data_IF_233762524374
#
_entry.id   IF_233762524374
#
_cell.length_a   1.000
_cell.length_b   1.000
_cell.length_c   1.000
_cell.angle_alpha   90.00
_cell.angle_beta   90.00
_cell.angle_gamma   90.00
#
_symmetry.space_group_name_H-M   'P 1'
#
loop_
_entity.id
_entity.type
_entity.pdbx_description
1 polymer ?
#
# COMPACT_ATOMS: atom_id res chain seq x y z
N UNK A 1 -42.16 -12.11 -11.47
CA UNK A 1 -43.09 -12.60 -12.48
C UNK A 1 -44.38 -11.77 -12.42
N UNK A 2 -44.56 -10.96 -11.81
CA UNK A 2 -45.78 -9.79 -11.93
C UNK A 2 -45.35 -8.55 -12.09
N UNK A 3 -44.75 -8.33 -12.52
CA UNK A 3 -44.25 -7.16 -12.94
C UNK A 3 -44.19 -6.74 -14.53
N UNK A 4 -43.38 -8.41 -15.38
CA UNK A 4 -43.48 -8.33 -16.43
C UNK A 4 -44.93 -8.93 -17.36
N UNK A 5 -45.85 -9.07 -16.68
CA UNK A 5 -46.58 -9.52 -16.99
C UNK A 5 -47.91 -8.15 -16.99
N UNK A 6 -47.46 -7.03 -16.12
CA UNK A 6 -48.53 -5.68 -15.69
C UNK A 6 -47.62 -5.52 -16.96
N UNK A 7 -46.42 -5.32 -17.37
CA UNK A 7 -45.55 -4.62 -18.87
C UNK A 7 -46.02 -4.99 -20.02
N UNK A 8 -46.04 -6.23 -20.12
CA UNK A 8 -46.66 -6.50 -21.40
C UNK A 8 -48.46 -6.44 -21.84
N UNK A 9 -48.94 -6.54 -20.89
CA UNK A 9 -50.23 -6.18 -20.61
C UNK A 9 -50.91 -4.62 -21.12
N UNK A 10 -50.33 -3.62 -20.63
CA UNK A 10 -50.21 -2.19 -20.86
C UNK A 10 -49.47 -2.26 -22.55
N UNK A 11 -48.27 -2.76 -23.03
CA UNK A 11 -48.26 -2.76 -23.86
C UNK A 11 -49.11 -3.26 -25.61
N UNK A 12 -49.99 -4.46 -24.78
CA UNK A 12 -51.00 -5.22 -25.81
C UNK A 12 -52.55 -4.13 -26.08
N UNK A 13 -52.07 -3.42 -25.08
CA UNK A 13 -53.82 -2.02 -25.12
C UNK A 13 -53.67 -0.98 -26.35
N UNK A 14 -52.12 -0.78 -26.35
CA UNK A 14 -51.51 0.63 -27.00
C UNK A 14 -51.26 0.37 -28.81
N UNK A 15 -51.00 -1.18 -28.68
CA UNK A 15 -50.97 -0.97 -30.20
C UNK A 15 -52.10 -2.64 -30.72
N UNK A 16 -52.23 -2.46 -31.97
CA UNK A 16 -53.18 -3.44 -32.10
C UNK A 16 -52.69 -4.67 -32.80
N UNK A 17 -51.56 -5.31 -32.14
CA UNK A 17 -50.95 -6.68 -32.51
C UNK A 17 -51.60 -7.94 -32.62
N UNK A 18 -51.11 -8.47 -33.45
CA UNK A 18 -51.99 -9.77 -34.05
C UNK A 18 -51.23 -10.55 -33.07
N UNK A 19 -52.16 -12.01 -32.62
CA UNK A 19 -51.73 -12.58 -31.14
C UNK A 19 -50.46 -13.18 -31.26
N UNK A 20 -50.39 -14.10 -32.94
CA UNK A 20 -48.77 -14.67 -32.79
C UNK A 20 -47.95 -13.47 -33.18
N UNK A 21 -48.14 -12.43 -33.13
CA UNK A 21 -46.53 -11.06 -33.05
C UNK A 21 -46.72 -11.13 -31.79
N UNK A 22 -47.52 -10.91 -30.64
CA UNK A 22 -47.45 -11.10 -29.06
C UNK A 22 -47.06 -11.80 -28.65
N UNK A 23 -46.80 -13.22 -28.64
CA UNK A 23 -45.86 -14.39 -28.19
C UNK A 23 -44.55 -14.60 -28.96
N UNK A 24 -44.33 -13.65 -30.13
CA UNK A 24 -42.90 -13.39 -30.32
C UNK A 24 -42.54 -12.09 -29.54
N UNK A 25 -42.77 -11.10 -29.18
CA UNK A 25 -42.55 -10.50 -28.59
C UNK A 25 -42.01 -10.44 -27.38
N UNK A 26 -42.65 -11.20 -26.44
CA UNK A 26 -42.73 -11.36 -25.24
C UNK A 26 -41.47 -12.50 -25.17
N UNK A 27 -41.17 -13.68 -25.66
CA UNK A 27 -40.09 -14.69 -25.37
C UNK A 27 -38.51 -13.66 -26.14
N UNK A 28 -38.63 -12.54 -26.73
CA UNK A 28 -37.51 -11.71 -27.05
C UNK A 28 -37.12 -10.88 -25.51
N UNK A 29 -38.14 -10.48 -24.95
CA UNK A 29 -38.33 -9.89 -23.69
C UNK A 29 -37.86 -10.49 -22.46
N UNK A 30 -38.43 -11.96 -22.59
CA UNK A 30 -38.23 -12.77 -21.53
C UNK A 30 -36.75 -13.30 -21.97
N UNK A 31 -36.14 -13.60 -23.10
CA UNK A 31 -34.55 -13.97 -23.35
C UNK A 31 -33.87 -12.99 -23.09
N UNK A 32 -33.91 -11.52 -23.09
CA UNK A 32 -33.21 -10.26 -23.19
C UNK A 32 -32.70 -10.88 -21.47
N UNK A 33 -34.10 -10.02 -20.59
CA UNK A 33 -34.03 -10.23 -19.00
C UNK A 33 -33.19 -11.22 -18.76
N UNK A 34 -33.42 -12.06 -19.40
CA UNK A 34 -32.16 -14.11 -18.67
C UNK A 34 -31.21 -13.59 -18.70
N UNK A 35 -30.67 -13.23 -20.19
CA UNK A 35 -29.50 -12.57 -20.84
C UNK A 35 -29.06 -11.55 -19.80
N UNK A 36 -29.69 -10.54 -19.58
CA UNK A 36 -29.25 -9.31 -18.67
C UNK A 36 -29.09 -9.76 -17.47
N UNK A 37 -29.75 -10.57 -16.31
CA UNK A 37 -29.55 -11.17 -15.25
C UNK A 37 -28.34 -11.89 -14.97
N UNK A 38 -28.17 -12.55 -16.23
CA UNK A 38 -26.65 -13.66 -16.24
C UNK A 38 -25.39 -12.95 -16.10
N UNK A 39 -25.61 -11.75 -16.63
CA UNK A 39 -24.34 -10.74 -17.07
C UNK A 39 -24.30 -9.80 -15.58
N UNK A 40 -25.53 -9.56 -15.10
CA UNK A 40 -25.38 -8.84 -14.06
C UNK A 40 -24.64 -9.91 -13.04
N UNK A 41 -25.32 -11.21 -12.60
CA UNK A 41 -24.42 -12.23 -12.40
C UNK A 41 -23.25 -12.30 -11.96
N UNK A 42 -22.81 -12.36 -13.56
CA UNK A 42 -21.36 -12.73 -13.82
C UNK A 42 -20.15 -11.24 -13.26
N UNK A 43 -20.66 -10.24 -13.47
CA UNK A 43 -20.12 -8.85 -12.88
C UNK A 43 -20.08 -9.17 -11.35
N UNK A 44 -21.23 -9.30 -10.97
CA UNK A 44 -21.23 -8.87 -9.27
C UNK A 44 -20.42 -10.39 -8.88
N UNK A 45 -20.19 -11.52 -9.31
CA UNK A 45 -19.35 -12.66 -8.79
C UNK A 45 -17.68 -11.93 -9.08
N UNK A 46 -17.13 -11.44 -10.24
CA UNK A 46 -16.11 -11.30 -10.37
C UNK A 46 -15.52 -10.00 -9.37
N UNK A 47 -16.84 -8.93 -9.38
CA UNK A 47 -16.19 -8.05 -8.59
C UNK A 47 -16.16 -7.92 -7.24
N UNK A 48 -16.79 -8.81 -6.90
CA UNK A 48 -16.60 -9.54 -5.07
C UNK A 48 -15.08 -9.95 -5.12
N UNK A 49 -14.92 -11.33 -5.76
CA UNK A 49 -13.74 -11.51 -5.97
C UNK A 49 -13.05 -11.02 -5.83
N UNK A 50 -12.71 -9.94 -6.86
CA UNK A 50 -11.51 -8.80 -6.68
C UNK A 50 -11.53 -7.64 -5.65
N UNK A 51 -12.62 -7.55 -4.87
CA UNK A 51 -12.81 -6.93 -3.37
C UNK A 51 -12.02 -7.59 -2.44
N UNK A 52 -12.18 -9.07 -2.08
CA UNK A 52 -11.52 -9.96 -1.56
C UNK A 52 -9.89 -10.15 -1.74
N UNK A 53 -9.51 -9.83 -3.03
CA UNK A 53 -8.27 -10.10 -3.48
C UNK A 53 -7.40 -8.57 -3.27
N UNK A 54 -7.73 -7.35 -3.19
CA UNK A 54 -8.04 -6.45 -2.70
C UNK A 54 -7.06 -6.77 -1.27
N UNK A 55 -5.70 -5.67 -1.13
CA UNK A 55 -5.28 -5.88 0.09
C UNK A 55 -6.09 -4.37 0.74
N UNK A 56 -5.83 -4.59 1.77
CA UNK A 56 -7.11 -3.53 2.45
C UNK A 56 -6.33 -1.84 2.20
N UNK A 57 -6.66 -0.58 2.17
CA UNK A 57 -6.52 0.56 2.03
C UNK A 57 -5.64 0.65 3.77
N UNK A 58 -4.62 1.29 3.89
CA UNK A 58 -4.38 1.75 4.81
C UNK A 58 -4.09 3.30 5.05
N UNK A 59 -4.28 4.29 5.69
CA UNK A 59 -4.44 5.51 6.10
C UNK A 59 -3.28 6.09 6.35
N UNK A 60 -1.65 5.10 6.65
CA UNK A 60 -0.80 5.86 6.68
C UNK A 60 0.42 5.58 5.61
N UNK A 61 0.06 6.89 5.03
CA UNK A 61 1.08 6.89 3.72
C UNK A 61 2.61 7.42 4.00
N UNK A 62 2.30 8.52 4.57
CA UNK A 62 3.95 9.71 4.57
C UNK A 62 3.92 9.65 5.96
N UNK A 63 5.17 10.42 6.34
CA UNK A 63 6.13 10.85 7.53
C UNK A 63 4.66 11.20 8.59
N UNK A 64 3.89 12.12 7.83
CA UNK A 64 3.10 12.93 8.60
C UNK A 64 2.01 12.12 9.52
N UNK A 65 1.48 11.40 8.50
CA UNK A 65 0.22 10.47 9.64
C UNK A 65 0.77 9.23 10.30
N UNK A 66 2.19 9.17 10.06
CA UNK A 66 3.46 8.14 11.03
C UNK A 66 3.07 8.81 12.54
N UNK A 67 3.55 9.70 12.08
CA UNK A 67 3.97 11.01 13.53
C UNK A 67 2.57 11.15 14.18
N UNK A 68 1.15 11.22 13.55
CA UNK A 68 0.09 11.30 14.09
C UNK A 68 -0.70 9.89 14.33
N UNK A 69 0.11 8.79 14.21
CA UNK A 69 -0.60 7.56 14.12
C UNK A 69 -0.27 7.19 15.51
N UNK A 70 -1.21 5.85 16.24
CA UNK A 70 -0.66 5.36 17.43
C UNK A 70 0.77 4.04 17.83
N UNK A 71 1.07 4.23 16.42
CA UNK A 71 2.14 3.51 16.37
C UNK A 71 3.79 4.15 17.21
N UNK A 72 4.47 3.16 17.51
CA UNK A 72 5.63 3.70 18.22
C UNK A 72 6.62 3.39 16.81
N UNK A 73 7.72 4.79 17.23
CA UNK A 73 8.91 4.52 16.14
C UNK A 73 10.20 4.46 16.84
N UNK A 74 11.06 3.53 16.06
CA UNK A 74 12.63 3.66 16.14
C UNK A 74 13.12 3.61 14.86
N UNK A 75 14.25 3.62 15.56
CA UNK A 75 15.30 3.70 14.52
C UNK A 75 16.63 2.68 14.41
N UNK A 76 17.53 2.15 13.23
CA UNK A 76 18.80 1.79 14.09
C UNK A 76 19.88 2.28 14.19
N UNK A 77 20.77 2.08 15.43
CA UNK A 77 21.48 2.67 15.96
C UNK A 77 22.94 2.45 15.17
N UNK A 78 22.77 3.57 14.08
CA UNK A 78 24.26 3.21 12.85
C UNK A 78 24.50 4.56 12.83
N UNK A 79 25.30 5.02 12.82
CA UNK A 79 26.50 6.51 12.99
C UNK A 79 25.83 7.39 11.78
N UNK A 80 25.40 6.87 10.75
CA UNK A 80 24.84 7.69 10.21
C UNK A 80 23.54 8.25 10.08
N UNK A 81 22.32 7.70 10.71
CA UNK A 81 21.20 7.72 11.00
C UNK A 81 20.94 8.87 12.02
N UNK A 82 22.46 8.71 13.52
CA UNK A 82 22.45 9.70 14.35
C UNK A 82 23.01 11.01 13.59
N UNK A 83 23.86 11.13 12.75
CA UNK A 83 24.39 12.31 12.43
C UNK A 83 23.31 12.76 11.32
N UNK A 84 22.47 11.96 10.83
CA UNK A 84 21.70 12.80 9.94
C UNK A 84 20.20 13.91 10.59
N UNK A 85 19.99 12.61 11.67
CA UNK A 85 19.24 13.43 12.59
C UNK A 85 19.82 15.08 13.55
N UNK A 86 20.69 15.06 13.85
CA UNK A 86 21.49 15.97 14.27
C UNK A 86 21.90 17.19 12.83
N UNK A 87 22.20 16.93 12.01
CA UNK A 87 22.62 17.71 10.68
C UNK A 87 21.29 18.33 9.93
N UNK A 88 20.71 17.21 9.36
CA UNK A 88 19.54 17.27 8.77
C UNK A 88 18.11 17.67 9.47
N UNK A 89 18.29 18.02 10.93
CA UNK A 89 17.26 18.16 11.66
C UNK A 89 16.75 19.94 10.95
N UNK A 90 16.96 20.22 9.74
CA UNK A 90 16.12 21.64 9.47
C UNK A 90 14.61 21.08 9.19
N UNK A 91 14.40 19.87 8.66
CA UNK A 91 13.58 19.29 7.69
C UNK A 91 11.93 19.27 9.33
N UNK A 92 11.11 19.77 9.19
CA UNK A 92 10.84 20.06 10.62
C UNK A 92 9.77 18.81 10.85
N UNK A 93 9.24 18.32 9.96
CA UNK A 93 8.85 16.64 9.73
C UNK A 93 9.52 15.93 10.47
N UNK A 94 10.67 15.44 10.41
CA UNK A 94 11.63 14.73 10.66
C UNK A 94 11.87 15.28 12.19
N UNK A 95 12.15 15.98 12.05
CA UNK A 95 12.52 16.79 14.15
C UNK A 95 11.02 15.99 14.79
N UNK A 96 10.45 16.51 14.31
CA UNK A 96 8.54 16.06 14.75
C UNK A 96 8.80 14.69 15.53
N UNK A 97 8.92 13.83 14.25
CA UNK A 97 9.30 12.26 14.58
C UNK A 97 10.62 12.36 15.54
N UNK A 98 11.29 12.81 15.64
CA UNK A 98 12.81 12.38 16.50
C UNK A 98 11.70 12.75 17.79
N UNK A 99 11.59 13.93 18.29
CA UNK A 99 11.18 14.13 19.51
C UNK A 99 9.58 13.61 20.01
N UNK A 100 8.96 13.29 18.96
CA UNK A 100 7.98 12.77 19.78
C UNK A 100 7.81 11.22 19.85
N UNK A 101 8.10 10.24 18.95
CA UNK A 101 8.73 9.38 18.58
C UNK A 101 9.63 8.64 19.04
N UNK A 102 10.69 8.97 18.56
CA UNK A 102 12.07 8.13 18.72
C UNK A 102 12.78 8.62 20.08
N UNK A 103 12.92 9.72 20.62
CA UNK A 103 13.20 10.56 21.57
C UNK A 103 12.59 9.70 22.84
N UNK A 104 12.84 9.01 23.45
CA UNK A 104 11.52 8.29 24.47
C UNK A 104 12.05 9.60 25.93
N UNK A 105 10.89 9.97 26.61
CA UNK A 105 10.99 10.57 27.30
C UNK A 105 11.83 10.54 28.96
N UNK A 106 12.95 10.04 28.80
CA UNK A 106 13.73 9.07 30.25
C UNK A 106 14.75 8.11 29.33
N UNK A 107 15.25 9.30 28.75
CA UNK A 107 16.89 8.67 28.49
C UNK A 107 16.90 7.25 27.55
N UNK A 108 15.86 6.77 27.61
CA UNK A 108 15.72 5.54 26.53
C UNK A 108 15.49 5.65 24.83
N UNK A 109 16.37 6.09 24.22
CA UNK A 109 16.38 6.02 23.01
C UNK A 109 15.81 5.19 22.43
N UNK A 110 14.83 5.39 21.57
CA UNK A 110 14.32 3.69 20.46
C UNK A 110 15.40 3.67 19.37
N UNK A 111 16.66 3.49 19.59
CA UNK A 111 17.38 2.99 18.90
C UNK A 111 17.88 1.74 19.12
N UNK A 112 17.83 0.51 18.07
CA UNK A 112 17.60 -0.44 18.50
C UNK A 112 18.66 -1.09 17.22
N UNK A 113 19.35 -2.33 17.28
CA UNK A 113 19.58 -3.69 16.50
C UNK A 113 18.66 -3.68 15.43
N UNK A 114 19.27 -3.94 14.31
CA UNK A 114 18.03 -4.60 12.72
C UNK A 114 16.94 -5.57 13.47
N UNK A 115 17.57 -6.58 14.27
CA UNK A 115 17.07 -7.77 14.66
C UNK A 115 16.21 -7.84 15.28
N UNK A 116 16.14 -6.98 16.54
CA UNK A 116 15.24 -5.93 17.57
C UNK A 116 14.17 -5.31 16.89
N UNK A 117 14.54 -4.30 16.46
CA UNK A 117 13.56 -3.58 15.37
C UNK A 117 12.70 -4.16 14.69
N UNK A 118 13.15 -5.15 14.09
CA UNK A 118 12.34 -5.95 13.02
C UNK A 118 11.20 -7.03 13.66
N UNK A 119 11.99 -7.63 14.78
CA UNK A 119 10.59 -7.96 15.73
C UNK A 119 9.96 -7.83 16.50
N UNK A 120 10.10 -6.24 16.74
CA UNK A 120 8.92 -5.49 17.35
C UNK A 120 8.05 -4.91 16.24
N UNK A 121 8.43 -4.44 14.71
CA UNK A 121 7.28 -4.81 14.14
C UNK A 121 6.52 -5.77 13.34
N UNK A 122 7.08 -7.38 13.93
CA UNK A 122 6.75 -8.38 13.63
C UNK A 122 5.41 -8.48 14.50
N UNK A 123 5.93 -7.94 15.31
CA UNK A 123 4.67 -7.95 16.20
C UNK A 123 3.37 -7.21 16.78
N UNK A 124 3.69 -6.16 15.76
CA UNK A 124 2.50 -5.51 15.31
C UNK A 124 2.93 -3.77 15.91
N UNK A 125 2.25 -2.50 15.62
CA UNK A 125 2.12 -1.55 16.68
C UNK A 125 3.25 -0.83 16.87
N UNK A 126 4.46 -1.24 15.75
CA UNK A 126 5.42 -0.50 16.08
C UNK A 126 6.13 -0.04 14.14
N UNK A 127 6.90 1.07 14.09
CA UNK A 127 7.31 1.20 12.68
C UNK A 127 8.55 1.19 12.90
N UNK A 128 9.76 0.68 12.13
CA UNK A 128 10.87 0.77 12.57
C UNK A 128 11.70 0.78 11.34
N UNK A 129 12.73 2.18 11.46
CA UNK A 129 13.28 2.76 10.35
C UNK A 129 14.64 1.77 10.70
N UNK A 130 14.84 1.36 8.94
CA UNK A 130 16.25 0.04 9.09
C UNK A 130 17.03 0.38 7.35
N UNK A 131 18.02 0.05 6.93
CA UNK A 131 18.19 0.56 5.54
C UNK A 131 17.84 -1.12 5.00
N UNK A 132 17.30 -0.74 4.07
CA UNK A 132 17.07 -1.30 3.45
C UNK A 132 17.55 -3.31 3.07
N UNK A 133 18.92 -2.85 2.74
CA UNK A 133 19.74 -3.90 1.97
C UNK A 133 20.28 -4.48 3.72
N UNK A 134 19.78 -4.20 4.82
CA UNK A 134 19.86 -4.96 6.14
C UNK A 134 18.55 -5.33 6.12
N UNK A 135 17.54 -4.80 6.01
CA UNK A 135 16.22 -5.31 6.37
C UNK A 135 15.41 -6.27 5.87
N UNK A 136 15.65 -6.20 4.12
CA UNK A 136 15.08 -7.37 3.57
C UNK A 136 15.37 -9.14 4.07
N UNK A 137 16.64 -9.09 3.77
CA UNK A 137 16.96 -10.82 4.24
C UNK A 137 16.45 -11.12 5.92
N UNK A 138 16.36 -10.14 6.61
CA UNK A 138 15.98 -10.48 7.68
C UNK A 138 14.57 -10.89 7.90
N UNK A 139 13.79 -9.98 7.07
CA UNK A 139 12.32 -10.22 7.18
C UNK A 139 12.21 -11.44 6.40
N UNK A 140 12.78 -11.75 5.37
CA UNK A 140 12.41 -12.67 4.52
C UNK A 140 12.78 -14.00 5.80
N UNK A 141 13.91 -14.12 6.29
CA UNK A 141 14.29 -15.18 7.44
C UNK A 141 13.29 -14.96 7.97
N UNK A 142 12.95 -14.58 8.85
CA UNK A 142 12.04 -13.92 10.31
C UNK A 142 10.17 -14.08 10.06
N UNK A 143 9.99 -13.20 9.19
CA UNK A 143 8.27 -12.79 9.18
C UNK A 143 7.70 -13.92 8.41
N UNK A 144 6.79 -14.29 9.45
CA UNK A 144 5.74 -14.79 8.31
C UNK A 144 4.80 -14.41 6.91
N UNK A 145 4.38 -15.22 6.01
CA UNK A 145 4.06 -14.57 4.89
C UNK A 145 2.91 -13.52 5.06
N UNK A 146 2.12 -14.16 6.22
CA UNK A 146 1.13 -12.98 6.42
C UNK A 146 2.07 -11.49 6.92
N UNK A 147 2.24 -11.25 7.93
CA UNK A 147 3.46 -10.09 8.08
C UNK A 147 3.88 -9.58 7.08
N UNK A 148 4.52 -10.39 6.05
CA UNK A 148 5.11 -9.69 4.71
C UNK A 148 3.50 -8.97 4.48
N UNK A 149 2.51 -9.32 3.85
CA UNK A 149 1.28 -9.46 3.19
C UNK A 149 1.04 -7.69 3.39
N UNK A 150 1.31 -7.46 5.04
CA UNK A 150 0.93 -6.17 5.91
C UNK A 150 1.99 -5.30 5.97
N UNK A 151 2.92 -5.74 5.75
CA UNK A 151 4.26 -4.75 5.87
C UNK A 151 3.90 -3.43 4.82
N UNK A 152 4.83 -2.60 5.51
CA UNK A 152 4.52 -1.59 4.87
C UNK A 152 5.86 -0.28 5.00
N UNK A 153 6.18 0.18 3.93
CA UNK A 153 7.13 0.98 3.82
C UNK A 153 7.17 1.92 3.36
N UNK A 154 7.46 3.31 4.08
CA UNK A 154 8.25 4.41 4.40
C UNK A 154 9.08 5.09 4.27
N UNK A 155 9.39 6.25 3.13
CA UNK A 155 10.40 6.17 2.70
C UNK A 155 10.55 7.55 4.19
N UNK A 156 11.68 7.62 4.30
CA UNK A 156 11.78 8.50 5.54
C UNK A 156 13.22 9.60 4.83
N UNK A 157 14.30 8.90 4.50
CA UNK A 157 15.25 9.69 4.23
C UNK A 157 15.18 10.08 2.40
N UNK A 158 14.90 11.14 2.20
CA UNK A 158 15.38 11.78 0.98
C UNK A 158 16.38 10.56 0.00
N UNK A 159 16.24 10.05 -1.56
CA UNK A 159 17.30 9.31 -2.03
C UNK A 159 18.53 10.27 -2.47
N UNK A 160 19.59 10.28 -1.54
CA UNK A 160 21.04 10.69 -1.68
C UNK A 160 21.78 9.87 -2.88
N UNK A 161 21.94 10.56 -3.77
CA UNK A 161 23.77 9.89 -4.66
C UNK A 161 24.52 8.76 -3.98
N UNK A 162 24.58 7.63 -3.37
CA UNK A 162 25.76 7.37 -3.17
C UNK A 162 27.03 7.38 -4.18
N UNK A 163 28.29 7.65 -3.78
CA UNK A 163 29.51 8.09 -4.28
C UNK A 163 30.43 7.19 -3.56
N UNK A 164 31.09 6.01 -4.64
CA UNK A 164 32.74 5.32 -3.85
C UNK A 164 33.47 6.20 -3.35
N UNK A 165 34.06 5.77 -2.29
CA UNK A 165 34.44 6.73 -1.19
C UNK A 165 36.16 6.27 -1.84
N UNK A 166 36.92 7.51 -2.06
CA UNK A 166 38.18 7.47 -2.31
C UNK A 166 39.31 8.21 -1.50
N UNK A 167 40.43 8.30 -1.53
CA UNK A 167 41.31 9.11 -0.76
C UNK A 167 41.44 10.87 -1.25
N UNK A 168 41.59 11.64 -0.85
CA UNK A 168 41.96 12.76 -1.08
C UNK A 168 42.86 12.81 -2.33
N UNK A 169 42.63 13.40 -3.12
CA UNK A 169 43.31 13.45 -4.45
C UNK A 169 43.75 12.49 -5.45
N UNK A 170 42.68 10.96 -5.10
CA UNK A 170 42.57 9.62 -5.74
C UNK A 170 42.67 9.97 -7.56
N UNK A 171 43.79 9.82 -8.15
CA UNK A 171 43.92 9.73 -9.79
C UNK A 171 42.91 9.02 -9.99
N UNK A 172 41.93 7.71 -8.86
CA UNK A 172 41.31 7.00 -9.81
C UNK A 172 39.44 7.69 -9.47
N UNK A 173 39.54 8.76 -9.16
CA UNK A 173 38.48 9.05 -8.83
C UNK A 173 37.42 9.53 -10.11
N UNK A 174 38.10 10.28 -11.48
CA UNK A 174 37.48 10.94 -12.37
C UNK A 174 37.09 9.15 -13.09
N UNK A 175 37.84 8.18 -13.05
CA UNK A 175 37.34 6.82 -13.65
C UNK A 175 36.29 6.01 -13.17
N UNK A 176 36.54 6.27 -11.93
CA UNK A 176 35.37 5.56 -11.02
C UNK A 176 34.21 6.27 -10.79
N UNK A 177 34.11 7.76 -10.48
CA UNK A 177 32.75 8.36 -10.59
C UNK A 177 32.23 8.69 -11.77
N UNK A 178 32.90 8.09 -12.93
CA UNK A 178 31.94 8.69 -14.11
C UNK A 178 30.78 7.26 -14.95
N UNK A 179 30.42 6.57 -13.96
CA UNK A 179 29.71 5.47 -14.46
C UNK A 179 28.22 5.28 -14.03
N UNK A 180 27.79 6.62 -13.39
CA UNK A 180 26.67 6.70 -13.03
C UNK A 180 25.85 7.43 -14.00
N UNK A 181 26.27 7.75 -15.34
CA UNK A 181 25.36 7.70 -16.04
C UNK A 181 25.16 7.47 -17.40
N UNK A 182 24.96 5.90 -17.63
CA UNK A 182 24.45 5.42 -18.43
C UNK A 182 23.52 4.58 -18.17
#
# INVERSE_FOLDING_TARGET
>A
MTILKIVTTFERKKYHYSVETSWSLSAIVTLGAFCQQVIIYQFYSASLVSHLLMKPVTNIRTLKDLINSPLKAGCEDILYDRDYFKVHSTDEITKELLYKKILGKRNTSNFLSPEQGLKLVEQGGYAFHVETATAYPIIEATFGEKAICELREIQLFRTQPMHANFQKHSPFRDMLDTWYVL
#
